data_IF_036468373260
#
_entry.id   IF_036468373260
#
_cell.length_a   1.000
_cell.length_b   1.000
_cell.length_c   1.000
_cell.angle_alpha   90.00
_cell.angle_beta   90.00
_cell.angle_gamma   90.00
#
_symmetry.space_group_name_H-M   'P 1'
#
loop_
_entity.id
_entity.type
_entity.pdbx_description
1 polymer ?
#
# COMPACT_ATOMS: atom_id res chain seq x y z
N UNK A 1 29.34 -8.08 12.93
CA UNK A 1 29.05 -8.95 13.60
C UNK A 1 27.59 -9.28 13.79
N UNK A 2 27.25 -10.74 14.13
CA UNK A 2 25.65 -11.05 14.41
C UNK A 2 24.75 -10.16 14.88
N UNK A 3 23.54 -9.45 14.50
CA UNK A 3 22.79 -8.81 14.89
C UNK A 3 21.55 -9.62 15.97
N UNK A 4 21.47 -10.99 15.94
CA UNK A 4 20.26 -11.66 16.28
C UNK A 4 21.18 -12.02 18.33
N UNK A 5 19.97 -11.68 19.13
CA UNK A 5 19.89 -11.90 20.42
C UNK A 5 19.15 -12.81 21.25
N UNK A 6 19.61 -13.89 21.97
CA UNK A 6 19.30 -15.14 22.75
C UNK A 6 17.77 -14.64 23.51
N UNK A 7 16.83 -15.19 22.91
CA UNK A 7 15.67 -14.90 23.72
C UNK A 7 15.63 -15.17 25.03
N UNK A 8 16.30 -15.58 25.89
CA UNK A 8 16.48 -16.29 27.48
C UNK A 8 17.28 -15.33 28.09
N UNK A 9 18.44 -15.21 27.45
CA UNK A 9 19.99 -14.41 27.74
C UNK A 9 19.80 -13.01 27.37
N UNK A 10 18.91 -12.32 26.91
CA UNK A 10 19.33 -11.02 25.63
C UNK A 10 20.11 -10.74 25.33
N UNK A 11 21.65 -11.69 25.60
CA UNK A 11 22.99 -10.99 24.95
C UNK A 11 22.82 -11.34 23.30
N UNK A 12 23.68 -10.70 22.74
CA UNK A 12 24.10 -10.86 21.23
C UNK A 12 24.65 -11.81 21.02
N UNK A 13 24.46 -12.29 19.64
CA UNK A 13 25.49 -13.29 18.97
C UNK A 13 26.78 -13.20 18.70
N UNK A 14 27.81 -13.63 19.30
CA UNK A 14 29.35 -13.30 19.00
C UNK A 14 29.63 -13.23 17.98
N UNK A 15 29.35 -14.56 16.95
CA UNK A 15 29.78 -15.04 16.18
C UNK A 15 29.23 -13.73 14.74
N UNK A 16 30.38 -14.00 13.72
CA UNK A 16 30.80 -12.96 12.31
C UNK A 16 29.36 -12.62 12.00
N UNK A 17 28.90 -12.25 10.90
CA UNK A 17 27.92 -11.84 10.16
C UNK A 17 28.32 -12.53 8.78
N UNK A 18 27.50 -13.33 7.92
CA UNK A 18 27.91 -13.66 6.63
C UNK A 18 28.09 -12.22 5.90
N UNK A 19 28.44 -12.35 4.79
CA UNK A 19 28.99 -11.57 3.76
C UNK A 19 27.62 -10.77 3.34
N UNK A 20 27.25 -9.71 3.22
CA UNK A 20 25.88 -9.01 2.89
C UNK A 20 24.90 -8.87 3.64
N UNK A 21 25.11 -9.61 4.63
CA UNK A 21 23.92 -10.05 6.25
C UNK A 21 24.24 -9.44 7.38
N UNK A 22 23.23 -9.28 7.71
CA UNK A 22 23.26 -9.11 9.02
C UNK A 22 23.40 -10.17 10.06
N UNK A 23 23.49 -10.85 9.98
CA UNK A 23 23.24 -12.57 10.09
C UNK A 23 24.06 -13.44 10.58
N UNK A 24 24.38 -14.37 11.40
CA UNK A 24 25.46 -15.45 11.05
C UNK A 24 24.49 -16.87 9.94
N UNK A 25 25.44 -17.50 9.91
CA UNK A 25 25.30 -18.82 9.32
C UNK A 25 23.80 -19.68 10.21
N UNK A 26 24.29 -19.56 11.50
CA UNK A 26 23.42 -20.23 12.45
C UNK A 26 21.73 -19.56 12.66
N UNK A 27 21.97 -18.06 12.65
CA UNK A 27 20.66 -17.36 12.57
C UNK A 27 19.95 -16.80 11.21
N UNK A 28 20.31 -17.93 9.98
CA UNK A 28 19.41 -17.74 9.01
C UNK A 28 20.31 -17.16 7.96
N UNK A 29 21.51 -16.60 7.89
CA UNK A 29 22.18 -16.25 7.03
C UNK A 29 22.18 -16.85 5.63
N UNK A 30 21.90 -18.33 5.78
CA UNK A 30 22.28 -19.08 4.71
C UNK A 30 20.83 -19.18 3.85
N UNK A 31 19.65 -18.95 4.84
CA UNK A 31 18.28 -18.46 4.37
C UNK A 31 18.14 -17.60 2.91
N UNK A 32 17.53 -17.95 2.09
CA UNK A 32 17.46 -17.51 0.82
C UNK A 32 16.00 -17.32 0.83
N UNK A 33 15.02 -17.36 1.52
CA UNK A 33 13.58 -17.29 1.09
C UNK A 33 12.97 -18.30 0.08
N UNK A 34 11.91 -18.49 -0.21
CA UNK A 34 11.15 -19.06 -1.36
C UNK A 34 11.70 -18.34 -3.09
N UNK A 35 12.51 -19.61 -3.76
CA UNK A 35 12.81 -19.69 -4.78
C UNK A 35 12.05 -19.87 -5.92
N UNK A 36 10.74 -20.72 -5.77
CA UNK A 36 10.11 -21.22 -6.77
C UNK A 36 8.84 -20.44 -6.57
N UNK A 37 7.76 -20.33 -7.45
CA UNK A 37 6.55 -19.30 -7.87
C UNK A 37 5.87 -19.78 -6.72
N UNK A 38 5.77 -20.93 -6.54
CA UNK A 38 4.40 -21.89 -5.50
C UNK A 38 5.48 -21.53 -3.98
N UNK A 39 6.38 -21.41 -3.70
CA UNK A 39 7.08 -21.01 -2.56
C UNK A 39 6.85 -19.90 -2.07
N UNK A 40 6.96 -18.87 -3.39
CA UNK A 40 6.39 -17.31 -3.05
C UNK A 40 5.40 -16.76 -2.83
N UNK A 41 4.32 -17.97 -3.47
CA UNK A 41 2.55 -17.66 -3.32
C UNK A 41 2.66 -18.40 -1.99
N UNK A 42 3.21 -19.82 -1.92
CA UNK A 42 2.86 -20.49 -0.42
C UNK A 42 3.44 -19.17 0.87
N UNK A 43 4.17 -18.16 0.59
CA UNK A 43 4.40 -17.22 1.49
C UNK A 43 3.71 -16.54 2.15
N UNK A 44 3.69 -15.58 0.39
CA UNK A 44 2.61 -14.57 0.70
C UNK A 44 1.08 -15.19 1.27
N UNK A 45 0.36 -16.42 1.14
CA UNK A 45 -0.90 -16.51 1.11
C UNK A 45 -0.69 -16.81 2.75
N UNK A 46 0.08 -17.39 3.38
CA UNK A 46 0.11 -17.67 4.63
C UNK A 46 0.51 -16.23 5.92
N UNK A 47 0.66 -14.98 4.74
CA UNK A 47 1.18 -14.05 5.50
C UNK A 47 -0.73 -13.21 5.24
N UNK A 48 -1.91 -13.64 4.55
CA UNK A 48 -2.58 -12.52 4.21
C UNK A 48 -3.69 -13.26 5.16
N UNK A 49 -4.40 -12.23 6.11
CA UNK A 49 -5.45 -12.53 7.30
C UNK A 49 -6.63 -12.29 6.41
N UNK A 50 -6.65 -11.06 5.81
CA UNK A 50 -8.05 -10.83 5.37
C UNK A 50 -7.90 -9.70 3.94
N UNK A 51 -7.15 -9.85 3.44
CA UNK A 51 -6.34 -9.35 1.79
C UNK A 51 -6.84 -7.72 1.74
N UNK A 52 -7.26 -6.78 2.79
CA UNK A 52 -7.77 -5.21 3.01
C UNK A 52 -6.16 -4.61 2.83
N UNK A 53 -5.35 -4.87 3.00
CA UNK A 53 -3.78 -4.24 2.44
C UNK A 53 -2.76 -5.39 1.59
N UNK A 54 -3.60 -5.99 0.63
CA UNK A 54 -3.06 -6.09 -0.64
C UNK A 54 -3.08 -4.76 -1.39
N UNK A 55 -1.95 -4.75 -2.56
CA UNK A 55 -2.05 -3.86 -3.73
C UNK A 55 -3.30 -3.59 -3.92
N UNK A 56 -3.64 -4.68 -4.88
CA UNK A 56 -5.20 -5.06 -5.20
C UNK A 56 -6.54 -4.01 -4.82
N UNK A 57 -6.08 -3.99 -3.28
CA UNK A 57 -7.51 -3.53 -2.54
C UNK A 57 -7.61 -2.01 -2.39
N UNK A 58 -5.65 -2.27 -2.23
CA UNK A 58 -5.52 -0.13 -2.21
C UNK A 58 -5.55 0.40 -3.34
N UNK A 59 -5.04 -0.53 -4.50
CA UNK A 59 -5.60 0.41 -5.58
C UNK A 59 -7.04 0.67 -5.90
N UNK A 60 -8.04 -0.26 -5.67
CA UNK A 60 -9.41 -0.35 -5.57
C UNK A 60 -10.31 0.43 -4.69
N UNK A 61 -9.80 0.79 -2.91
CA UNK A 61 -9.76 1.95 -2.83
C UNK A 61 -9.38 3.76 -2.86
N UNK A 62 -8.47 3.51 -3.50
CA UNK A 62 -7.65 4.70 -3.43
C UNK A 62 -8.54 4.98 -5.22
N UNK A 63 -8.91 4.57 -6.10
CA UNK A 63 -9.63 4.32 -7.61
C UNK A 63 -11.05 4.92 -7.01
N UNK A 64 -11.99 4.08 -5.92
CA UNK A 64 -12.81 5.00 -5.51
C UNK A 64 -12.71 5.93 -4.93
N UNK A 65 -11.83 6.38 -3.88
CA UNK A 65 -11.52 7.81 -3.13
C UNK A 65 -11.98 8.66 -3.99
N UNK A 66 -10.59 8.72 -5.15
CA UNK A 66 -10.98 9.51 -5.87
C UNK A 66 -11.74 9.89 -6.54
N UNK A 67 -12.74 8.76 -7.06
CA UNK A 67 -14.05 9.19 -7.69
C UNK A 67 -15.13 9.78 -7.32
N UNK A 68 -15.42 9.54 -5.64
CA UNK A 68 -15.85 10.32 -4.92
C UNK A 68 -15.31 12.08 -4.47
N UNK A 69 -14.27 11.58 -4.75
CA UNK A 69 -13.51 12.77 -4.85
C UNK A 69 -14.11 14.21 -5.37
N UNK A 70 -13.93 13.40 -6.78
CA UNK A 70 -14.73 14.15 -7.92
C UNK A 70 -15.66 14.33 -7.94
N UNK A 71 -16.44 13.71 -7.88
CA UNK A 71 -18.21 13.68 -7.05
C UNK A 71 -18.15 15.35 -6.13
N UNK A 72 -17.63 15.96 -5.21
CA UNK A 72 -17.70 16.48 -4.09
C UNK A 72 -17.14 17.46 -5.25
N UNK A 73 -16.43 17.60 -5.86
CA UNK A 73 -15.47 18.93 -6.45
C UNK A 73 -17.04 19.46 -7.66
N UNK A 74 -17.61 18.13 -8.34
CA UNK A 74 -18.59 18.29 -9.33
C UNK A 74 -20.29 19.19 -8.40
N UNK A 75 -20.31 18.32 -7.59
CA UNK A 75 -21.54 18.99 -6.62
C UNK A 75 -21.01 20.56 -5.79
N UNK A 76 -20.05 21.06 -5.57
CA UNK A 76 -19.40 21.76 -5.39
C UNK A 76 -19.53 22.87 -6.41
N UNK A 77 -19.23 22.21 -7.76
CA UNK A 77 -19.25 23.48 -8.80
C UNK A 77 -21.28 23.36 -9.57
N UNK A 78 -21.59 22.68 -9.15
CA UNK A 78 -23.25 22.96 -9.08
C UNK A 78 -24.14 23.44 -8.04
N UNK A 79 -23.46 23.48 -7.19
CA UNK A 79 -24.20 24.89 -5.95
C UNK A 79 -24.59 23.83 -5.03
N UNK A 80 -24.85 22.66 -4.83
CA UNK A 80 -25.70 21.58 -4.40
C UNK A 80 -24.62 21.34 -2.54
N UNK A 81 -23.36 21.91 -2.56
CA UNK A 81 -22.44 22.35 -1.66
C UNK A 81 -21.88 23.42 -1.08
N UNK A 82 -22.59 24.23 0.13
CA UNK A 82 -21.74 25.37 0.48
C UNK A 82 -20.50 25.45 0.74
N UNK A 83 -19.41 24.22 1.14
CA UNK A 83 -18.18 24.45 0.92
C UNK A 83 -17.21 23.77 0.18
N UNK A 84 -16.32 24.02 -0.11
CA UNK A 84 -15.48 23.91 -1.14
C UNK A 84 -14.67 22.27 -0.18
N UNK A 85 -14.43 21.34 -1.08
CA UNK A 85 -13.99 20.47 -1.02
C UNK A 85 -12.89 20.64 0.24
N UNK A 86 -12.78 19.38 1.31
CA UNK A 86 -11.70 19.72 2.38
C UNK A 86 -10.30 19.39 1.87
N UNK A 87 -9.32 20.15 2.33
CA UNK A 87 -8.00 20.19 1.97
C UNK A 87 -7.46 18.93 2.94
N UNK A 88 -7.36 17.80 2.33
CA UNK A 88 -6.96 16.66 3.31
C UNK A 88 -5.84 15.79 2.02
N UNK A 89 -5.31 14.90 1.88
CA UNK A 89 -4.11 13.85 1.26
C UNK A 89 -4.91 13.24 0.14
N UNK A 90 -4.80 13.95 -0.80
CA UNK A 90 -5.44 13.03 -2.25
C UNK A 90 -4.83 11.96 -2.58
N UNK A 91 -6.03 11.10 -3.08
CA UNK A 91 -6.33 9.58 -3.35
C UNK A 91 -5.25 9.97 -4.66
N UNK A 92 -4.96 8.57 -4.84
CA UNK A 92 -3.78 8.23 -6.22
C UNK A 92 -4.92 8.33 -7.52
N UNK A 93 -4.91 8.98 -8.33
CA UNK A 93 -5.23 9.00 -9.62
C UNK A 93 -5.95 10.30 -9.74
N UNK A 94 -6.56 10.79 -8.35
CA UNK A 94 -7.42 12.18 -8.20
C UNK A 94 -7.09 13.13 -9.52
N UNK A 95 -8.05 13.58 -10.09
CA UNK A 95 -7.99 14.68 -10.77
C UNK A 95 -8.87 16.01 -10.33
N UNK A 96 -8.16 17.15 -10.34
CA UNK A 96 -9.46 18.34 -9.27
C UNK A 96 -10.14 18.36 -10.90
N UNK A 97 -11.31 18.78 -10.51
CA UNK A 97 -12.64 19.19 -11.51
C UNK A 97 -13.21 20.83 -11.05
N UNK A 98 -12.58 21.29 -12.46
CA UNK A 98 -12.39 23.25 -11.53
C UNK A 98 -13.64 23.69 -12.54
N UNK A 99 -14.27 23.44 -13.53
CA UNK A 99 -14.99 23.96 -14.38
C UNK A 99 -16.10 22.76 -15.01
N UNK A 100 -17.36 23.60 -14.95
CA UNK A 100 -18.76 22.70 -15.11
C UNK A 100 -18.66 21.40 -16.31
N UNK A 101 -17.43 22.29 -17.49
CA UNK A 101 -17.09 21.50 -18.68
C UNK A 101 -16.66 20.18 -18.28
N UNK A 102 -15.60 20.39 -17.24
CA UNK A 102 -15.27 18.82 -16.46
C UNK A 102 -16.37 17.93 -16.01
N UNK A 103 -17.31 18.55 -15.43
CA UNK A 103 -18.22 17.60 -14.93
C UNK A 103 -19.08 17.04 -16.00
N UNK A 104 -19.27 17.43 -17.10
CA UNK A 104 -20.16 16.88 -18.09
C UNK A 104 -19.50 16.13 -18.74
N UNK A 105 -17.90 16.05 -19.03
CA UNK A 105 -17.30 15.29 -19.40
C UNK A 105 -17.26 13.72 -18.83
N UNK A 106 -17.30 13.73 -17.33
CA UNK A 106 -17.10 12.57 -16.76
C UNK A 106 -18.56 12.36 -16.61
N UNK A 107 -19.39 12.88 -16.42
CA UNK A 107 -20.98 12.07 -16.48
C UNK A 107 -21.29 11.62 -18.20
N UNK A 108 -20.84 11.99 -18.96
CA UNK A 108 -20.89 11.32 -20.86
C UNK A 108 -19.89 10.28 -21.06
N UNK A 109 -18.49 10.31 -20.38
CA UNK A 109 -17.77 9.17 -20.65
C UNK A 109 -18.09 8.38 -19.89
N UNK A 110 -18.92 8.57 -18.99
CA UNK A 110 -19.07 6.72 -18.59
C UNK A 110 -20.12 5.69 -18.63
N UNK A 111 -21.18 6.16 -19.64
CA UNK A 111 -22.14 5.16 -20.61
C UNK A 111 -21.24 4.36 -21.70
#
# INVERSE_FOLDING_TARGET
RCSARSKRTKLRCGAPAMKGKRVCSTHGGKSTGPKTERGKANSAKANLKHGKYTKLAQTEHSEASAQLSQLEDAMYLLGMSDAPRCTGRKARGYRPITSLDGVRTILLEKN
#
